data_IF_922839365664
#
_entry.id   IF_922839365664
#
_cell.length_a   1.000
_cell.length_b   1.000
_cell.length_c   1.000
_cell.angle_alpha   90.00
_cell.angle_beta   90.00
_cell.angle_gamma   90.00
#
_symmetry.space_group_name_H-M   'P 1'
#
loop_
_entity.id
_entity.type
_entity.pdbx_description
1 polymer ?
#
# COMPACT_ATOMS: atom_id res chain seq x y z
N UNK A 1 21.84 41.31 -41.20
CA UNK A 1 21.85 40.03 -40.95
C UNK A 1 22.00 39.42 -39.53
N UNK A 2 22.84 39.81 -38.71
CA UNK A 2 23.28 39.32 -37.45
C UNK A 2 21.82 39.13 -36.20
N UNK A 3 20.98 40.26 -36.23
CA UNK A 3 19.83 40.23 -35.57
C UNK A 3 19.01 39.39 -35.36
N UNK A 4 19.24 38.52 -36.51
CA UNK A 4 17.84 37.54 -36.85
C UNK A 4 17.71 36.08 -36.29
N UNK A 5 18.94 35.80 -36.13
CA UNK A 5 19.68 34.44 -35.51
C UNK A 5 19.44 34.63 -34.23
N UNK A 6 20.15 35.62 -33.58
CA UNK A 6 19.79 36.09 -31.74
C UNK A 6 18.05 35.65 -31.72
N UNK A 7 17.17 36.71 -32.60
CA UNK A 7 16.01 36.47 -32.11
C UNK A 7 15.47 35.21 -32.15
N UNK A 8 15.78 34.04 -33.20
CA UNK A 8 15.43 32.77 -33.08
C UNK A 8 15.72 32.10 -32.02
N UNK A 9 16.80 32.41 -31.30
CA UNK A 9 17.69 31.21 -30.31
C UNK A 9 16.70 31.64 -28.82
N UNK A 10 16.29 33.11 -28.66
CA UNK A 10 15.54 33.45 -27.56
C UNK A 10 13.97 32.78 -27.27
N UNK A 11 13.68 32.83 -29.09
CA UNK A 11 11.80 32.18 -28.92
C UNK A 11 12.14 30.61 -28.70
N UNK A 12 13.45 29.91 -29.13
CA UNK A 12 13.46 28.95 -29.22
C UNK A 12 14.11 28.05 -27.68
N UNK A 13 14.61 29.01 -27.26
CA UNK A 13 14.55 28.94 -25.54
C UNK A 13 13.14 29.00 -24.85
N UNK A 14 12.52 29.88 -24.85
CA UNK A 14 11.21 30.35 -24.63
C UNK A 14 10.19 29.22 -24.53
N UNK A 15 10.01 28.02 -25.36
CA UNK A 15 9.05 27.41 -25.79
C UNK A 15 9.76 25.90 -25.17
N UNK A 16 10.46 26.13 -24.51
CA UNK A 16 11.58 25.03 -23.49
C UNK A 16 10.69 25.49 -21.89
N UNK A 17 10.02 26.17 -21.73
CA UNK A 17 9.75 26.53 -20.54
C UNK A 17 8.13 26.20 -20.48
N UNK A 18 7.74 25.84 -20.93
CA UNK A 18 5.96 25.07 -20.94
C UNK A 18 6.49 23.75 -19.90
N UNK A 19 5.89 24.38 -18.55
CA UNK A 19 5.84 23.26 -17.52
C UNK A 19 5.27 21.98 -17.89
N UNK A 20 5.72 21.09 -18.39
CA UNK A 20 5.03 19.74 -18.94
C UNK A 20 4.18 19.33 -17.59
N UNK A 21 2.79 19.84 -17.13
CA UNK A 21 2.03 18.99 -16.13
C UNK A 21 2.02 17.51 -16.56
N UNK A 22 3.02 17.07 -15.64
CA UNK A 22 3.25 14.90 -15.83
C UNK A 22 1.67 14.72 -15.57
N UNK A 23 1.12 14.11 -16.86
CA UNK A 23 0.00 12.88 -16.83
C UNK A 23 0.12 12.39 -15.85
N UNK A 24 -0.96 12.15 -14.54
CA UNK A 24 -0.32 10.92 -13.83
C UNK A 24 -0.55 10.30 -14.47
N UNK A 25 0.40 8.86 -14.84
CA UNK A 25 0.43 7.91 -15.61
C UNK A 25 -0.91 6.77 -15.14
N UNK A 26 -1.60 6.09 -16.05
CA UNK A 26 -2.74 4.97 -15.90
C UNK A 26 -1.82 3.62 -14.99
N UNK A 27 -2.42 3.00 -14.03
CA UNK A 27 -1.77 2.36 -13.27
C UNK A 27 -2.57 1.23 -12.52
N UNK A 28 -2.07 -0.26 -12.51
CA UNK A 28 -2.75 -1.30 -11.72
C UNK A 28 -1.75 -1.87 -11.01
N UNK A 29 -2.03 -1.71 -9.64
CA UNK A 29 -1.29 -2.92 -8.75
C UNK A 29 -2.40 -3.27 -8.38
N UNK A 30 -2.55 -4.85 -9.08
CA UNK A 30 -3.51 -5.43 -8.70
C UNK A 30 -2.35 -6.76 -7.51
N UNK A 31 -3.14 -7.37 -6.71
CA UNK A 31 -3.15 -8.03 -5.53
C UNK A 31 -3.56 -9.50 -5.31
N UNK A 32 -2.68 -10.15 -4.99
CA UNK A 32 -3.30 -11.59 -5.05
C UNK A 32 -2.55 -12.16 -3.19
N UNK A 33 -2.76 -13.19 -2.85
CA UNK A 33 -2.53 -13.87 -1.38
C UNK A 33 -3.38 -14.36 -0.63
N UNK A 34 -3.65 -14.84 0.51
CA UNK A 34 -4.69 -15.66 1.48
C UNK A 34 -4.78 -14.68 2.42
N UNK A 35 -5.94 -15.51 2.85
CA UNK A 35 -5.94 -15.22 4.62
C UNK A 35 -6.25 -16.36 5.08
N UNK A 36 -5.48 -16.79 6.46
CA UNK A 36 -5.32 -17.73 7.02
C UNK A 36 -6.03 -17.85 8.12
N UNK A 37 -7.21 -18.96 8.79
CA UNK A 37 -8.11 -18.79 9.76
C UNK A 37 -7.50 -19.63 11.05
N UNK A 38 -8.14 -19.60 12.14
CA UNK A 38 -7.94 -20.09 13.32
C UNK A 38 -7.37 -22.07 13.43
N UNK A 39 -8.61 -22.29 12.43
CA UNK A 39 -8.76 -23.67 11.97
C UNK A 39 -7.50 -24.35 10.56
N UNK A 40 -6.95 -23.51 10.33
CA UNK A 40 -5.87 -23.77 9.29
C UNK A 40 -6.56 -23.13 7.98
N UNK A 41 -7.73 -23.60 7.92
CA UNK A 41 -8.80 -23.10 6.46
C UNK A 41 -7.37 -21.81 6.19
N UNK A 42 -7.79 -21.95 4.71
CA UNK A 42 -7.24 -20.17 4.21
C UNK A 42 -8.08 -20.06 2.82
N UNK A 43 -8.07 -19.20 2.91
CA UNK A 43 -9.22 -18.77 1.24
C UNK A 43 -7.70 -17.51 0.59
N UNK A 44 -8.33 -17.64 -0.60
CA UNK A 44 -8.09 -16.33 -1.67
C UNK A 44 -8.50 -15.20 -1.09
N UNK A 45 -7.05 -14.22 -1.16
CA UNK A 45 -7.34 -12.99 -1.06
C UNK A 45 -7.32 -12.06 -2.59
N UNK A 46 -8.07 -11.46 -2.66
CA UNK A 46 -7.43 -10.47 -3.85
C UNK A 46 -7.94 -8.95 -3.57
N UNK A 47 -6.54 -8.11 -3.39
CA UNK A 47 -6.89 -6.66 -3.05
C UNK A 47 -5.95 -6.18 -3.62
N UNK A 48 -5.99 -4.98 -4.15
CA UNK A 48 -4.91 -4.17 -5.10
C UNK A 48 -5.34 -2.65 -5.04
N UNK A 49 -4.59 -1.63 -5.86
CA UNK A 49 -4.80 -0.31 -6.24
C UNK A 49 -4.92 -0.29 -7.69
N UNK A 50 -5.70 0.86 -8.23
CA UNK A 50 -5.10 1.41 -9.40
C UNK A 50 -5.74 3.00 -9.39
N UNK A 51 -5.09 3.50 -10.66
CA UNK A 51 -5.67 4.72 -11.16
C UNK A 51 -5.58 4.54 -12.19
N UNK A 52 -7.16 4.86 -13.17
CA UNK A 52 -7.19 4.78 -14.45
C UNK A 52 -8.20 5.78 -14.95
N UNK A 53 -8.50 5.92 -16.10
CA UNK A 53 -9.21 6.55 -16.71
C UNK A 53 -10.00 6.25 -17.59
N UNK A 54 -11.36 6.51 -16.92
CA UNK A 54 -12.80 6.28 -17.38
C UNK A 54 -13.98 7.14 -17.72
N UNK A 55 -14.07 7.21 -18.77
CA UNK A 55 -14.84 8.22 -19.96
C UNK A 55 -14.88 9.59 -19.43
N UNK A 56 -13.09 9.75 -19.59
CA UNK A 56 -13.03 11.58 -19.27
C UNK A 56 -13.02 11.70 -17.98
N UNK A 57 -12.78 10.57 -16.70
CA UNK A 57 -13.14 10.68 -15.56
C UNK A 57 -11.73 9.77 -15.02
N UNK A 58 -10.92 10.62 -14.23
CA UNK A 58 -10.15 9.52 -13.28
C UNK A 58 -10.70 9.04 -12.43
N UNK A 59 -10.15 7.33 -12.31
CA UNK A 59 -10.59 6.59 -11.02
C UNK A 59 -9.88 6.30 -10.58
N UNK A 60 -9.21 6.08 -8.92
CA UNK A 60 -9.07 5.83 -7.88
C UNK A 60 -9.78 4.58 -7.41
N UNK A 61 -9.10 3.15 -7.36
CA UNK A 61 -10.00 2.06 -6.68
C UNK A 61 -8.91 1.86 -5.65
N UNK A 62 -9.48 1.23 -4.69
CA UNK A 62 -8.73 0.45 -3.58
C UNK A 62 -10.08 -0.99 -2.95
N UNK A 63 -9.32 -1.97 -4.05
CA UNK A 63 -10.21 -3.29 -3.91
C UNK A 63 -11.71 -2.93 -4.34
N UNK A 64 -12.53 -3.15 -3.68
CA UNK A 64 -14.25 -2.72 -4.39
C UNK A 64 -14.17 -1.14 -4.17
N UNK A 65 -13.46 -0.38 -3.39
CA UNK A 65 -14.38 0.49 -3.49
C UNK A 65 -13.47 1.26 -4.34
N UNK A 66 -14.19 2.33 -4.55
CA UNK A 66 -13.92 3.73 -5.63
C UNK A 66 -14.13 5.09 -5.22
N UNK A 67 -13.49 5.86 -6.10
CA UNK A 67 -13.18 7.34 -5.94
C UNK A 67 -13.24 7.95 -7.40
N UNK A 68 -14.08 9.02 -8.11
CA UNK A 68 -13.62 9.53 -8.66
C UNK A 68 -12.59 10.62 -8.29
N UNK A 69 -11.52 10.55 -8.95
CA UNK A 69 -10.25 12.25 -8.45
C UNK A 69 -9.79 12.45 -9.89
N UNK A 70 -9.09 13.73 -9.69
CA UNK A 70 -8.55 14.42 -10.83
C UNK A 70 -7.09 14.04 -10.92
N UNK A 71 -6.66 13.49 -9.70
CA UNK A 71 -5.49 13.50 -9.31
C UNK A 71 -4.98 12.49 -8.14
N UNK A 72 -3.84 11.30 -8.21
CA UNK A 72 -3.32 10.31 -7.72
C UNK A 72 -3.48 10.70 -6.34
N UNK A 73 -4.73 10.27 -5.28
CA UNK A 73 -4.59 10.38 -3.66
C UNK A 73 -2.94 10.35 -3.28
N UNK A 74 -2.56 10.74 -1.84
CA UNK A 74 -1.14 10.72 -2.06
C UNK A 74 -0.81 9.33 -1.05
N UNK A 75 -2.32 9.05 -0.01
CA UNK A 75 -2.05 7.34 0.29
C UNK A 75 -3.30 6.99 0.59
N UNK A 76 -3.23 5.48 0.75
CA UNK A 76 -4.65 4.88 1.65
C UNK A 76 -3.86 3.80 2.82
N UNK A 77 -4.47 4.19 3.34
CA UNK A 77 -4.69 3.65 5.51
C UNK A 77 -5.57 2.30 5.68
N UNK A 78 -5.10 1.24 5.83
CA UNK A 78 -5.14 0.07 5.80
C UNK A 78 -5.23 -0.34 7.06
N UNK A 79 -6.72 -0.63 7.74
CA UNK A 79 -6.42 -0.07 9.49
C UNK A 79 -6.44 -1.86 9.47
N UNK A 80 -6.18 -1.82 10.80
CA UNK A 80 -5.76 -3.70 11.33
C UNK A 80 -6.39 -3.36 13.06
N UNK A 81 -7.11 -4.47 13.34
CA UNK A 81 -7.96 -4.45 14.51
C UNK A 81 -6.96 -6.08 14.97
N UNK A 82 -6.33 -5.98 16.14
CA UNK A 82 -5.71 -7.55 16.93
C UNK A 82 -7.04 -7.15 17.96
N UNK A 83 -7.73 -8.28 18.21
CA UNK A 83 -8.34 -8.92 19.21
C UNK A 83 -7.68 -9.35 20.72
N UNK A 84 -8.35 -9.77 21.91
CA UNK A 84 -7.53 -10.39 22.59
C UNK A 84 -7.07 -12.02 22.39
N UNK A 85 -7.53 -12.74 21.53
CA UNK A 85 -7.18 -14.10 20.73
C UNK A 85 -6.16 -13.96 20.38
N UNK A 86 -5.50 -12.53 19.59
CA UNK A 86 -4.85 -12.04 18.97
C UNK A 86 -4.70 -12.57 17.55
N UNK A 87 -6.06 -12.31 17.25
CA UNK A 87 -6.27 -12.34 15.65
C UNK A 87 -6.55 -11.04 15.04
N UNK A 88 -6.57 -11.13 13.95
CA UNK A 88 -6.93 -9.80 12.99
C UNK A 88 -7.59 -9.73 12.42
N UNK A 89 -8.45 -8.66 12.17
CA UNK A 89 -9.45 -8.19 11.76
C UNK A 89 -9.25 -6.94 10.43
N UNK A 90 -9.20 -7.26 9.21
CA UNK A 90 -9.28 -6.20 8.28
C UNK A 90 -10.34 -6.32 7.39
N UNK A 91 -10.98 -5.00 7.05
CA UNK A 91 -12.85 -5.07 6.66
C UNK A 91 -12.88 -5.24 5.25
N UNK A 92 -11.43 -5.15 4.64
CA UNK A 92 -11.37 -5.10 3.54
C UNK A 92 -11.00 -6.67 2.36
N UNK A 93 -11.02 -7.80 3.98
CA UNK A 93 -9.73 -9.03 3.51
C UNK A 93 -11.13 -9.97 3.74
N UNK A 94 -11.60 -9.92 4.81
CA UNK A 94 -12.70 -11.01 4.95
C UNK A 94 -13.71 -10.49 6.45
N UNK A 95 -14.69 -11.36 6.39
CA UNK A 95 -16.15 -10.70 7.09
C UNK A 95 -15.97 -11.54 8.34
N UNK A 96 -14.73 -11.29 9.08
CA UNK A 96 -14.42 -11.71 10.38
C UNK A 96 -12.90 -11.54 10.71
N UNK A 97 -12.90 -12.46 12.40
CA UNK A 97 -11.39 -12.16 12.97
C UNK A 97 -10.52 -13.51 11.85
N UNK A 98 -9.61 -13.44 11.60
CA UNK A 98 -8.57 -14.35 11.10
C UNK A 98 -7.43 -14.43 11.55
N UNK A 99 -6.16 -15.33 11.50
CA UNK A 99 -5.30 -15.56 11.72
C UNK A 99 -3.62 -14.88 11.50
N UNK A 100 -3.54 -14.86 10.35
CA UNK A 100 -2.83 -14.13 9.02
C UNK A 100 -3.31 -13.91 7.82
N UNK A 101 -2.69 -13.20 7.17
CA UNK A 101 -2.36 -12.98 6.03
C UNK A 101 -1.06 -12.77 5.27
N UNK A 102 -0.96 -13.58 3.67
CA UNK A 102 -0.35 -12.37 3.12
C UNK A 102 -0.26 -11.91 2.02
N UNK A 103 -0.13 -10.59 1.27
CA UNK A 103 -0.69 -9.97 0.24
C UNK A 103 0.19 -9.64 -1.12
N UNK A 104 0.80 -9.98 -2.26
CA UNK A 104 1.47 -9.95 -2.87
C UNK A 104 0.89 -8.68 -3.87
N UNK A 105 1.24 -7.37 -3.98
CA UNK A 105 0.62 -6.45 -4.83
C UNK A 105 1.61 -5.20 -4.99
N UNK A 106 1.63 -4.54 -6.78
CA UNK A 106 2.39 -3.80 -7.03
C UNK A 106 3.57 -3.94 -6.83
N UNK A 107 4.58 -4.95 -6.90
CA UNK A 107 6.06 -5.48 -6.39
C UNK A 107 6.22 -5.86 -5.33
N UNK A 108 5.38 -5.05 -4.28
CA UNK A 108 5.52 -5.00 -2.92
C UNK A 108 5.16 -6.76 -2.10
N UNK A 109 5.78 -6.57 -0.97
CA UNK A 109 5.00 -8.14 -0.11
C UNK A 109 4.31 -7.40 1.15
N UNK A 110 3.12 -7.68 1.88
CA UNK A 110 2.80 -7.43 3.12
C UNK A 110 2.31 -8.71 3.42
N UNK A 111 2.45 -8.61 4.87
CA UNK A 111 2.14 -10.09 5.57
C UNK A 111 1.85 -9.80 7.16
N UNK A 112 0.72 -10.21 7.73
CA UNK A 112 1.04 -10.11 9.35
C UNK A 112 1.04 -11.76 10.15
N UNK A 113 1.91 -12.56 10.22
CA UNK A 113 2.14 -13.86 10.78
C UNK A 113 2.44 -13.69 12.17
N UNK A 114 2.10 -15.01 12.61
CA UNK A 114 2.63 -15.47 13.82
C UNK A 114 4.01 -15.47 14.08
N UNK A 115 4.98 -15.53 14.63
CA UNK A 115 5.89 -15.39 15.00
C UNK A 115 6.76 -16.11 16.17
N UNK A 116 5.54 -16.62 17.34
CA UNK A 116 6.05 -16.97 18.53
C UNK A 116 4.82 -17.67 18.77
N UNK A 117 4.44 -18.55 19.82
CA UNK A 117 3.34 -19.14 20.26
C UNK A 117 2.68 -17.65 21.71
N UNK A 118 0.91 -17.86 21.18
CA UNK A 118 0.61 -16.61 21.41
C UNK A 118 0.36 -17.02 23.07
N UNK A 119 0.26 -15.82 23.66
CA UNK A 119 0.14 -15.63 25.28
C UNK A 119 -1.00 -14.28 25.47
N UNK A 120 -2.18 -14.98 26.10
CA UNK A 120 -3.11 -14.02 26.80
C UNK A 120 -2.56 -13.09 27.68
N UNK A 121 -1.74 -12.81 27.93
CA UNK A 121 -1.19 -11.63 28.43
C UNK A 121 -0.57 -10.71 27.51
N UNK A 122 -0.24 -11.20 26.54
CA UNK A 122 0.31 -10.21 25.46
C UNK A 122 0.25 -10.56 24.09
N UNK A 123 -1.25 -10.10 24.08
CA UNK A 123 -2.16 -10.84 22.89
C UNK A 123 -1.11 -10.25 21.37
N UNK A 124 -0.29 -8.95 21.49
CA UNK A 124 -0.32 -8.40 20.03
C UNK A 124 1.34 -9.12 20.00
N UNK A 125 2.16 -9.41 20.66
CA UNK A 125 3.48 -10.01 21.12
C UNK A 125 3.76 -11.24 20.04
N UNK A 126 2.94 -12.15 19.81
CA UNK A 126 2.94 -13.22 19.15
C UNK A 126 3.13 -13.32 17.99
N UNK A 127 2.35 -11.73 17.06
CA UNK A 127 2.46 -11.36 15.47
C UNK A 127 3.63 -10.59 15.37
N UNK A 128 4.08 -10.77 13.96
CA UNK A 128 4.65 -10.07 13.23
C UNK A 128 4.54 -9.56 12.09
N UNK A 129 4.82 -7.92 11.45
CA UNK A 129 4.41 -7.70 10.38
C UNK A 129 5.76 -7.61 9.73
N UNK A 130 5.15 -8.22 8.33
CA UNK A 130 6.38 -7.62 6.94
C UNK A 130 6.27 -7.00 5.92
N UNK A 131 6.87 -6.18 5.74
CA UNK A 131 6.74 -5.34 4.63
C UNK A 131 8.01 -5.24 3.94
N UNK A 132 8.15 -6.10 2.78
CA UNK A 132 8.97 -6.70 2.00
C UNK A 132 10.29 -7.64 2.98
N UNK A 133 11.17 -7.13 2.67
CA UNK A 133 12.23 -7.59 3.35
C UNK A 133 12.01 -7.09 4.89
N UNK A 134 11.56 -6.21 5.55
CA UNK A 134 11.27 -5.69 6.85
C UNK A 134 10.31 -6.51 7.72
N UNK A 135 10.86 -6.39 8.75
CA UNK A 135 10.01 -7.14 9.93
C UNK A 135 9.69 -5.97 10.97
N UNK A 136 8.71 -6.45 11.63
CA UNK A 136 8.10 -5.20 12.69
C UNK A 136 7.32 -5.70 13.64
N UNK A 137 7.38 -5.83 15.15
CA UNK A 137 6.55 -5.98 16.14
C UNK A 137 5.47 -4.91 15.80
N UNK A 138 4.03 -5.60 16.75
CA UNK A 138 3.16 -4.39 16.78
C UNK A 138 3.65 -3.97 18.38
N UNK A 139 2.97 -2.59 18.25
CA UNK A 139 2.97 -1.70 19.60
C UNK A 139 1.25 -1.57 20.21
N UNK A 140 1.00 -1.67 19.13
CA UNK A 140 -0.73 -1.26 19.60
C UNK A 140 -1.50 -2.85 18.94
N UNK A 141 -2.71 -2.64 19.72
CA UNK A 141 -3.78 -3.48 18.65
C UNK A 141 -4.63 -3.28 17.69
N UNK A 142 -4.19 -1.79 17.50
CA UNK A 142 -4.81 -0.88 16.44
C UNK A 142 -3.68 -0.30 15.20
N UNK A 143 -2.84 -1.36 14.83
CA UNK A 143 -2.12 -0.72 13.99
C UNK A 143 -2.42 -0.19 12.67
N UNK A 144 -1.80 0.37 11.72
CA UNK A 144 -2.02 0.22 10.09
C UNK A 144 -1.36 0.73 9.52
N UNK A 145 -1.36 -0.02 7.83
CA UNK A 145 -0.38 -0.14 7.09
C UNK A 145 -1.09 1.08 5.94
N UNK A 146 -0.28 2.08 5.98
CA UNK A 146 0.43 3.53 4.95
C UNK A 146 0.72 2.79 4.00
N UNK A 147 0.01 3.08 2.78
CA UNK A 147 0.64 2.90 1.38
C UNK A 147 0.68 4.16 0.11
N UNK A 148 1.77 4.58 0.08
CA UNK A 148 1.90 5.92 -0.12
C UNK A 148 2.00 5.71 -1.85
N UNK A 149 1.52 6.36 -2.77
CA UNK A 149 1.01 6.62 -4.57
C UNK A 149 2.16 7.54 -4.84
N UNK A 150 2.73 7.55 -5.95
CA UNK A 150 3.17 8.21 -6.90
C UNK A 150 2.62 8.22 -8.68
N UNK A 151 3.00 8.80 -9.38
CA UNK A 151 2.79 8.43 -10.66
C UNK A 151 2.68 7.01 -11.21
N UNK A 152 3.71 6.67 -10.97
CA UNK A 152 4.15 4.90 -11.43
C UNK A 152 3.23 3.89 -10.05
N UNK A 153 2.52 4.21 -9.56
CA UNK A 153 1.78 3.26 -8.02
C UNK A 153 1.73 3.39 -7.07
N UNK A 154 2.47 1.99 -6.26
CA UNK A 154 2.98 2.36 -4.83
C UNK A 154 4.25 2.76 -4.85
N UNK A 155 4.38 3.92 -4.20
CA UNK A 155 6.06 4.54 -3.83
C UNK A 155 6.70 4.01 -2.66
N UNK A 156 5.86 3.44 -1.73
CA UNK A 156 6.35 2.89 -0.42
C UNK A 156 5.11 2.36 0.62
N UNK A 157 5.30 1.57 1.63
CA UNK A 157 4.68 1.35 2.26
C UNK A 157 5.34 1.15 3.67
N UNK A 158 4.26 2.49 4.79
CA UNK A 158 4.65 1.99 6.59
C UNK A 158 4.07 1.55 6.99
N UNK A 159 4.25 1.48 7.80
CA UNK A 159 3.25 0.92 9.74
C UNK A 159 3.15 2.12 10.37
N UNK A 160 2.09 2.15 10.87
CA UNK A 160 1.75 3.23 12.45
C UNK A 160 1.34 1.80 13.16
N UNK A 161 2.12 2.24 14.66
CA UNK A 161 2.16 1.46 15.42
C UNK A 161 3.00 -0.02 15.69
N UNK A 162 4.45 0.53 14.83
CA UNK A 162 5.01 -0.27 14.57
C UNK A 162 6.11 -0.29 15.18
N UNK A 163 6.88 -1.44 15.38
CA UNK A 163 8.63 -0.92 16.15
C UNK A 163 9.23 -2.01 14.96
N UNK A 164 10.03 -1.88 14.76
CA UNK A 164 11.18 -2.23 13.61
C UNK A 164 12.10 -3.32 14.83
N UNK A 165 11.95 -4.98 14.04
CA UNK A 165 12.21 -5.68 14.17
C UNK A 165 13.73 -5.90 14.21
N UNK A 166 14.62 -6.00 15.34
CA UNK A 166 16.19 -5.84 14.93
C UNK A 166 16.50 -7.34 15.26
N UNK A 167 15.94 -8.60 16.25
CA UNK A 167 15.96 -9.93 16.34
C UNK A 167 16.22 -10.32 14.72
N UNK A 168 15.68 -10.19 13.76
CA UNK A 168 15.84 -10.85 12.73
C UNK A 168 17.21 -9.99 12.10
N UNK A 169 18.43 -10.31 12.23
CA UNK A 169 19.21 -10.27 11.22
C UNK A 169 19.82 -11.01 10.33
N UNK A 170 20.24 -11.28 9.29
CA UNK A 170 20.31 -12.17 8.12
C UNK A 170 22.09 -12.01 8.59
#
# INVERSE_FOLDING_TARGET
>A
MKNLTSVVLIVLAALFLLSNKSVAQEWDASGEGKVTYPSGRTEPLTFGFSYKKTFGTSVFSAGKAKMRTDEIPPNYILNVIVNDEGLLYIAEFADGFFQSFELALGGHKVAIKPRREFDEDEPIKHLAVYIDDMSYLLDTTHPSLKFSFDENGISDINGNGLIRDLSSRR
#
